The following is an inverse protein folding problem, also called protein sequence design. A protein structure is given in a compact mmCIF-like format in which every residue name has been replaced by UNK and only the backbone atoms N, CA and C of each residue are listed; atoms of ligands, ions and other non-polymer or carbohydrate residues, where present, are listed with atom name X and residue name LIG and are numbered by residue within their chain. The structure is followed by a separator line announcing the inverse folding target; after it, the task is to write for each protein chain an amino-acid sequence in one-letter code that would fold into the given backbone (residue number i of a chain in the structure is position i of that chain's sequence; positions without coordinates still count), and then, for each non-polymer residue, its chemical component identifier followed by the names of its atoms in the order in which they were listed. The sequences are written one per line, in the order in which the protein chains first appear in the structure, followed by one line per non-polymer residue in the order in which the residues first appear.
data_IF_966964593413
#
_entry.id   IF_966964593413
#
_cell.length_a   1.000
_cell.length_b   1.000
_cell.length_c   1.000
_cell.angle_alpha   90.00
_cell.angle_beta   90.00
_cell.angle_gamma   90.00
#
_symmetry.space_group_name_H-M   'P 1'
#
loop_
_entity.id
_entity.type
_entity.pdbx_description
1 polymer ?
#
# COMPACT_ATOMS: atom_id res chain seq x y z
N UNK A 1 -15.74 -1.73 35.63
CA UNK A 1 -16.10 -1.44 34.59
C UNK A 1 -15.50 -1.92 33.44
N UNK A 2 -16.22 -2.04 32.22
CA UNK A 2 -15.13 -3.09 30.96
C UNK A 2 -14.26 -1.72 30.70
N UNK A 3 -13.09 -2.31 30.26
CA UNK A 3 -12.17 -1.62 29.28
C UNK A 3 -12.64 -0.58 27.85
N UNK A 4 -12.56 0.82 28.45
CA UNK A 4 -12.83 1.62 26.87
C UNK A 4 -12.25 0.49 25.94
N UNK A 5 -13.45 0.45 24.80
CA UNK A 5 -13.02 -0.50 23.69
C UNK A 5 -12.12 0.55 22.95
N UNK A 6 -10.64 0.25 22.44
CA UNK A 6 -9.84 0.74 21.46
C UNK A 6 -9.87 0.46 20.46
N UNK A 7 -9.98 1.52 19.30
CA UNK A 7 -10.76 0.69 18.08
C UNK A 7 -9.32 1.63 17.03
N UNK A 8 -8.66 0.80 16.26
CA UNK A 8 -7.51 1.31 15.75
C UNK A 8 -8.47 2.26 14.17
N UNK A 9 -7.66 2.37 13.22
CA UNK A 9 -8.35 3.54 12.61
C UNK A 9 -7.18 4.20 10.87
N UNK A 10 -7.96 3.99 10.29
CA UNK A 10 -6.91 4.68 8.60
C UNK A 10 -7.18 6.13 8.63
N UNK A 11 -5.90 6.75 8.46
CA UNK A 11 -5.98 8.33 7.80
C UNK A 11 -5.62 7.93 6.51
N UNK A 12 -6.41 8.65 5.88
CA UNK A 12 -6.56 8.89 4.37
C UNK A 12 -6.42 10.62 4.00
N UNK A 13 -5.91 10.41 2.81
CA UNK A 13 -5.41 11.44 2.21
C UNK A 13 -6.50 12.84 1.94
N UNK A 14 -7.06 14.12 1.97
CA UNK A 14 -8.04 14.73 1.61
C UNK A 14 -8.60 14.95 0.09
N UNK A 15 -7.57 14.21 -0.51
CA UNK A 15 -7.43 14.32 -1.91
C UNK A 15 -8.60 12.52 -1.90
N UNK A 16 -8.47 12.04 -1.82
CA UNK A 16 -9.21 10.57 -2.15
C UNK A 16 -10.44 10.82 -1.01
N UNK A 17 -10.79 11.66 -0.31
CA UNK A 17 -12.32 11.40 -0.05
C UNK A 17 -13.05 12.01 -1.54
N UNK A 18 -12.92 12.35 -2.28
CA UNK A 18 -13.76 12.92 -3.53
C UNK A 18 -13.42 11.95 -4.78
N UNK A 19 -12.52 10.93 -4.68
CA UNK A 19 -12.65 10.28 -6.06
C UNK A 19 -13.74 8.62 -5.51
N UNK A 20 -15.02 9.11 -4.64
CA UNK A 20 -15.33 7.43 -4.79
C UNK A 20 -16.79 7.46 -5.04
N UNK A 21 -17.71 8.21 -5.71
CA UNK A 21 -18.69 8.88 -6.22
C UNK A 21 -19.15 8.00 -7.95
N UNK A 22 -18.90 6.89 -8.38
CA UNK A 22 -19.41 6.47 -9.59
C UNK A 22 -19.38 4.85 -9.57
N UNK A 23 -20.62 4.01 -9.38
CA UNK A 23 -21.23 3.37 -9.46
C UNK A 23 -21.23 2.16 -10.82
N UNK A 24 -21.52 1.03 -10.67
CA UNK A 24 -21.77 -0.08 -11.46
C UNK A 24 -21.77 -1.67 -10.97
N UNK A 25 -23.11 -2.27 -11.29
CA UNK A 25 -23.61 -3.46 -10.95
C UNK A 25 -23.14 -4.68 -11.65
N UNK A 26 -22.17 -5.30 -11.61
CA UNK A 26 -22.02 -6.86 -11.77
C UNK A 26 -20.68 -7.51 -11.03
N UNK A 27 -20.97 -8.98 -10.76
CA UNK A 27 -19.89 -9.69 -10.38
C UNK A 27 -19.12 -9.47 -8.97
N UNK A 28 -18.64 -10.54 -8.12
CA UNK A 28 -18.05 -10.78 -6.66
C UNK A 28 -16.66 -11.20 -6.62
N UNK A 29 -15.89 -11.80 -5.60
CA UNK A 29 -16.11 -10.33 -4.18
C UNK A 29 -15.08 -9.49 -3.87
N UNK A 30 -15.07 -9.07 -2.15
CA UNK A 30 -14.59 -8.38 -1.07
C UNK A 30 -12.95 -8.46 -0.71
N UNK A 31 -12.53 -8.26 0.04
CA UNK A 31 -11.07 -7.75 0.68
C UNK A 31 -10.22 -6.54 -0.12
N UNK A 32 -9.47 -5.51 0.57
CA UNK A 32 -8.93 -5.18 -0.27
C UNK A 32 -7.56 -4.01 -0.06
N UNK A 33 -7.00 -4.04 -1.25
CA UNK A 33 -5.93 -3.44 -1.76
C UNK A 33 -6.59 -2.20 -2.66
N UNK A 34 -6.28 -1.00 -2.37
CA UNK A 34 -6.16 0.35 -3.50
C UNK A 34 -4.92 -0.45 -4.27
N UNK A 35 -5.51 -0.42 -5.43
CA UNK A 35 -5.07 -0.72 -6.45
C UNK A 35 -3.64 0.03 -7.00
N UNK A 36 -3.62 1.46 -6.90
CA UNK A 36 -3.03 2.70 -6.87
C UNK A 36 -2.15 3.06 -5.96
N UNK A 37 -2.64 2.41 -4.24
CA UNK A 37 -1.64 2.70 -3.25
C UNK A 37 -0.52 1.70 -2.88
N UNK A 38 -0.44 0.57 -3.79
CA UNK A 38 0.68 -1.14 -2.93
C UNK A 38 1.99 0.21 -3.80
N UNK A 39 2.76 -0.50 -2.70
CA UNK A 39 4.39 -0.20 -3.17
C UNK A 39 4.37 -1.03 -4.32
N UNK A 40 5.86 -0.77 -4.59
CA UNK A 40 6.18 -1.71 -6.03
C UNK A 40 6.68 -3.17 -5.05
N UNK A 41 6.19 -4.04 -5.97
CA UNK A 41 6.62 -5.43 -5.55
C UNK A 41 8.42 -5.80 -5.45
N UNK A 42 8.56 -6.41 -4.06
CA UNK A 42 9.75 -6.09 -3.84
C UNK A 42 10.68 -4.94 -3.34
N UNK A 43 9.84 -4.22 -2.83
CA UNK A 43 10.15 -3.23 -2.03
C UNK A 43 10.69 -3.55 -0.97
N UNK A 44 11.96 -2.39 -0.96
CA UNK A 44 12.85 -2.48 1.01
C UNK A 44 12.26 -1.22 1.25
N UNK A 45 11.20 -1.11 2.52
CA UNK A 45 10.94 0.20 3.11
C UNK A 45 11.25 0.53 4.45
N UNK A 46 11.86 1.47 4.08
CA UNK A 46 12.59 1.99 5.81
C UNK A 46 11.42 2.04 6.77
N UNK A 47 11.56 1.65 8.02
CA UNK A 47 11.03 2.24 8.78
C UNK A 47 11.58 2.38 9.94
N UNK A 48 10.96 3.67 10.46
CA UNK A 48 12.00 4.25 11.95
C UNK A 48 10.99 4.78 13.06
N UNK A 49 11.53 4.61 13.73
CA UNK A 49 10.66 5.12 15.10
C UNK A 49 10.47 6.42 15.89
N UNK A 50 9.88 7.07 16.67
CA UNK A 50 9.72 8.42 16.27
C UNK A 50 9.18 8.29 17.69
N UNK A 51 10.06 8.13 18.77
CA UNK A 51 9.59 7.64 20.47
C UNK A 51 9.57 6.58 20.50
N UNK A 52 8.73 5.72 21.55
CA UNK A 52 8.76 4.48 21.94
C UNK A 52 9.84 4.00 23.09
N UNK A 53 9.52 3.37 23.96
CA UNK A 53 10.90 2.88 25.09
C UNK A 53 10.81 1.06 23.80
N UNK A 54 12.52 0.99 24.44
CA UNK A 54 12.99 -0.29 24.00
C UNK A 54 12.13 -1.84 23.42
N UNK A 55 11.41 -1.97 24.51
CA UNK A 55 10.56 -2.84 24.51
C UNK A 55 9.54 -2.90 23.59
N UNK A 56 8.49 -1.61 23.51
CA UNK A 56 7.50 -1.29 22.61
C UNK A 56 8.58 -1.40 20.82
N UNK A 57 9.64 -1.22 20.59
CA UNK A 57 9.76 -0.79 19.34
C UNK A 57 10.48 -2.49 19.10
N UNK A 58 11.01 -3.35 20.23
CA UNK A 58 11.07 -4.41 20.24
C UNK A 58 10.03 -5.39 19.41
N UNK A 59 9.11 -4.94 20.10
CA UNK A 59 7.94 -5.89 19.68
C UNK A 59 7.72 -5.43 17.91
N UNK A 60 7.36 -4.29 17.61
CA UNK A 60 7.30 -3.94 16.44
C UNK A 60 8.59 -4.93 15.55
N UNK A 61 9.40 -4.68 15.83
CA UNK A 61 10.75 -5.30 15.03
C UNK A 61 10.56 -6.59 15.16
N UNK A 62 9.80 -7.19 15.75
CA UNK A 62 9.52 -8.66 16.18
C UNK A 62 8.30 -9.32 15.22
N UNK A 63 7.35 -8.35 14.98
CA UNK A 63 6.17 -8.65 14.33
C UNK A 63 5.40 -8.30 12.97
N UNK A 64 5.50 -6.99 13.26
CA UNK A 64 5.70 -5.85 11.63
C UNK A 64 6.13 -7.19 10.35
N UNK A 65 7.68 -7.91 10.48
CA UNK A 65 7.80 -8.44 9.49
C UNK A 65 7.28 -9.97 9.30
N UNK A 66 6.40 -10.28 9.94
CA UNK A 66 5.02 -11.45 9.60
C UNK A 66 4.46 -11.15 8.40
N UNK A 67 4.38 -10.01 7.48
CA UNK A 67 4.12 -9.91 6.55
C UNK A 67 4.54 -10.07 5.50
N UNK A 68 6.39 -9.92 5.88
CA UNK A 68 7.31 -10.12 4.55
C UNK A 68 7.63 -11.92 4.53
N UNK A 69 6.77 -12.47 5.31
CA UNK A 69 6.91 -14.02 5.41
C UNK A 69 5.78 -14.79 3.81
N UNK A 70 4.64 -13.65 3.57
CA UNK A 70 3.40 -13.82 2.67
C UNK A 70 3.21 -12.56 1.70
N UNK A 71 4.12 -11.41 1.68
CA UNK A 71 4.26 -10.36 0.84
C UNK A 71 5.77 -10.58 0.18
N UNK A 72 5.88 -10.30 -0.49
CA UNK A 72 6.83 -10.07 -0.98
C UNK A 72 7.38 -8.79 -1.01
N UNK A 73 7.81 -8.18 0.36
CA UNK A 73 8.13 -7.17 0.43
C UNK A 73 9.33 -7.18 2.02
N UNK A 74 9.83 -6.19 1.88
CA UNK A 74 11.26 -5.98 3.14
C UNK A 74 11.01 -4.70 4.30
N UNK A 75 10.98 -4.67 5.33
CA UNK A 75 11.03 -3.49 6.13
C UNK A 75 12.55 -3.42 6.70
N UNK A 76 13.08 -2.59 6.71
CA UNK A 76 14.17 -2.09 7.32
C UNK A 76 14.21 -0.93 8.29
N UNK A 77 14.53 -1.51 9.32
CA UNK A 77 14.52 -0.80 10.42
C UNK A 77 15.55 0.50 10.71
N UNK A 78 15.31 1.26 10.92
CA UNK A 78 16.71 2.36 11.16
C UNK A 78 15.99 3.77 11.69
N UNK A 79 16.96 4.77 11.51
CA UNK A 79 16.72 6.08 11.90
C UNK A 79 16.41 6.83 10.03
N UNK A 80 16.51 6.42 9.47
CA UNK A 80 17.00 7.40 8.20
C UNK A 80 15.62 8.10 8.08
N UNK A 81 15.92 9.35 8.33
CA UNK A 81 15.37 10.97 8.16
C UNK A 81 14.55 10.38 7.07
N UNK A 82 14.04 9.72 5.67
CA UNK A 82 13.16 10.01 4.84
C UNK A 82 12.61 8.69 4.91
N UNK A 83 12.39 7.92 5.82
CA UNK A 83 12.11 6.65 6.36
C UNK A 83 10.40 6.69 5.51
N UNK A 84 10.28 6.05 5.24
CA UNK A 84 7.83 5.75 4.49
C UNK A 84 7.51 5.48 5.54
N UNK A 85 7.99 4.59 6.54
CA UNK A 85 6.97 4.35 7.68
C UNK A 85 8.06 5.32 8.97
N UNK A 86 7.19 5.55 9.41
CA UNK A 86 7.65 6.40 10.59
C UNK A 86 6.75 6.08 11.94
N UNK A 87 7.38 5.28 12.89
CA UNK A 87 5.98 5.33 13.86
C UNK A 87 6.17 6.12 15.40
N UNK A 88 5.25 6.61 15.57
CA UNK A 88 4.93 7.32 16.83
C UNK A 88 4.29 6.43 17.80
N UNK A 89 4.56 6.91 19.20
CA UNK A 89 3.87 6.21 20.34
C UNK A 89 3.07 7.30 20.94
N UNK A 90 1.85 7.62 20.78
CA UNK A 90 1.23 8.40 21.38
C UNK A 90 0.20 7.97 21.63
N UNK A 91 -0.21 7.51 23.24
CA UNK A 91 -1.62 6.92 23.84
C UNK A 91 -2.59 7.39 23.55
N UNK A 92 -2.30 8.96 23.64
CA UNK A 92 -3.97 9.95 23.12
C UNK A 92 -4.20 9.96 21.70
N UNK A 93 -3.54 9.31 21.15
CA UNK A 93 -4.03 9.45 19.56
C UNK A 93 -4.53 8.11 19.11
N UNK A 94 -4.47 7.05 19.75
CA UNK A 94 -4.82 6.20 19.39
C UNK A 94 -3.76 5.22 18.03
N UNK A 95 -4.70 3.97 17.57
CA UNK A 95 -3.73 3.56 16.78
C UNK A 95 -4.20 3.72 15.30
N UNK A 96 -3.48 4.35 14.49
CA UNK A 96 -3.69 4.02 12.90
C UNK A 96 -2.28 4.20 12.15
N UNK A 97 -2.73 3.89 11.01
CA UNK A 97 -1.66 4.28 9.63
C UNK A 97 -2.44 4.88 8.29
N UNK A 98 -1.23 5.41 7.75
CA UNK A 98 -1.74 5.71 6.29
C UNK A 98 -1.64 4.85 5.50
N UNK A 99 -2.45 4.75 4.63
CA UNK A 99 -2.56 3.22 3.69
C UNK A 99 -1.21 3.43 2.38
N UNK A 100 -0.51 2.16 2.74
CA UNK A 100 0.58 2.14 1.76
C UNK A 100 1.15 2.85 1.15
N UNK A 101 1.24 3.70 -0.06
CA UNK A 101 2.27 5.05 -0.53
C UNK A 101 1.80 6.20 -0.04
N UNK A 102 0.57 6.47 0.17
CA UNK A 102 -0.06 7.68 0.77
C UNK A 102 0.92 8.02 1.92
N UNK A 103 2.03 7.17 2.80
CA UNK A 103 3.21 7.56 3.48
C UNK A 103 4.64 8.61 2.82
N UNK A 104 4.45 8.22 1.45
CA UNK A 104 5.20 9.47 0.81
C UNK A 104 4.84 10.56 0.79
N UNK A 105 3.51 11.07 0.94
CA UNK A 105 3.30 12.73 0.59
C UNK A 105 3.15 13.53 1.71
N UNK A 106 3.34 12.28 2.72
CA UNK A 106 3.29 13.06 4.35
C UNK A 106 4.82 13.56 4.89
N UNK A 107 4.76 15.01 5.31
CA UNK A 107 5.62 15.33 5.60
C UNK A 107 6.76 14.45 6.78
N UNK A 108 8.15 14.79 6.85
CA UNK A 108 9.26 14.06 7.08
C UNK A 108 9.15 14.03 8.47
N UNK A 109 8.69 15.06 9.01
CA UNK A 109 8.87 15.34 10.61
C UNK A 109 8.08 14.95 11.06
N UNK A 110 6.80 14.32 10.09
CA UNK A 110 5.19 14.05 11.12
C UNK A 110 5.15 12.45 10.56
N UNK A 111 4.83 11.83 11.65
CA UNK A 111 4.67 9.99 11.57
C UNK A 111 3.74 9.70 10.68
N UNK A 112 3.82 8.55 9.99
CA UNK A 112 2.80 7.59 9.15
C UNK A 112 2.23 6.45 9.60
N UNK A 113 2.38 6.65 11.05
CA UNK A 113 1.27 5.44 11.64
C UNK A 113 1.99 5.81 13.56
N UNK A 114 0.96 5.70 14.34
CA UNK A 114 0.76 5.95 15.49
C UNK A 114 0.46 4.06 16.45
N UNK A 115 1.21 4.10 17.16
CA UNK A 115 0.61 2.93 17.77
C UNK A 115 0.32 3.18 19.16
N UNK A 116 -0.67 3.51 19.56
CA UNK A 116 -1.12 4.30 21.25
C UNK A 116 -1.40 2.97 22.27
N UNK A 117 -1.11 1.99 21.66
CA UNK A 117 -0.73 1.08 22.60
C UNK A 117 0.32 -0.71 21.65
N UNK A 118 0.35 -1.16 22.43
CA UNK A 118 1.64 -2.08 21.46
C UNK A 118 1.41 -3.39 21.68
N UNK A 119 0.80 -4.40 20.85
CA UNK A 119 0.29 -6.21 21.10
C UNK A 119 0.74 -6.28 19.57
N UNK A 120 0.31 -7.85 19.30
CA UNK A 120 1.05 -8.27 18.38
C UNK A 120 -0.17 -7.90 17.21
N UNK A 121 -1.61 -8.02 17.47
CA UNK A 121 -2.69 -7.77 16.93
C UNK A 121 -2.66 -6.49 15.88
N UNK A 122 -2.11 -5.67 16.65
CA UNK A 122 -1.86 -4.09 16.45
C UNK A 122 -1.03 -4.03 15.90
N UNK A 123 -0.03 -4.54 15.81
CA UNK A 123 1.25 -3.95 14.87
C UNK A 123 1.01 -4.99 13.36
N UNK A 124 0.60 -5.92 13.54
CA UNK A 124 -0.22 -6.56 12.30
C UNK A 124 -0.89 -5.88 11.84
N UNK A 125 -2.28 -5.09 11.95
CA UNK A 125 -3.44 -4.60 12.11
C UNK A 125 -2.72 -3.10 11.02
N UNK A 126 -1.93 -2.54 11.81
CA UNK A 126 -1.64 -1.24 11.47
C UNK A 126 -0.25 -1.10 9.91
N UNK A 127 0.45 -2.50 10.14
CA UNK A 127 1.66 -2.86 9.15
C UNK A 127 0.18 -3.32 7.92
N UNK A 128 -0.38 -4.10 7.75
CA UNK A 128 -1.67 -4.25 6.77
C UNK A 128 -1.69 -2.98 6.33
N UNK A 129 -1.88 -2.03 6.85
CA UNK A 129 -2.54 -0.76 6.43
C UNK A 129 -1.05 -0.20 5.62
N UNK A 130 0.04 -0.14 6.48
CA UNK A 130 1.23 0.66 5.76
C UNK A 130 1.57 -0.47 4.54
N UNK A 131 1.07 -1.55 4.24
CA UNK A 131 1.58 -2.19 2.81
C UNK A 131 0.16 -2.20 2.14
N UNK A 132 -1.16 -1.28 2.46
CA UNK A 132 -2.12 -0.82 1.52
C UNK A 132 -2.96 -1.72 1.73
N UNK A 133 -3.72 -2.53 2.82
CA UNK A 133 -4.68 -2.86 3.35
C UNK A 133 -5.67 -2.07 3.87
N UNK A 134 -6.99 -2.59 3.53
CA UNK A 134 -8.13 -1.49 4.12
C UNK A 134 -8.70 -2.53 4.64
N UNK A 135 -9.73 -2.04 5.83
CA UNK A 135 -10.51 -2.61 6.64
C UNK A 135 -11.65 -3.97 6.09
N UNK A 136 -11.84 -5.24 6.59
CA UNK A 136 -12.38 -6.04 5.92
C UNK A 136 -13.43 -6.20 5.99
N UNK A 137 -14.46 -5.45 7.22
CA UNK A 137 -15.81 -4.62 7.87
C UNK A 137 -16.12 -3.91 6.04
N UNK A 138 -15.52 -2.81 5.58
CA UNK A 138 -16.12 -2.20 4.40
C UNK A 138 -16.25 -2.70 3.45
N UNK A 139 -16.74 -3.79 3.65
CA UNK A 139 -16.93 -4.87 2.31
C UNK A 139 -18.63 -4.45 1.99
N UNK A 140 -19.14 -3.73 0.75
CA UNK A 140 -20.06 -3.89 0.01
C UNK A 140 -21.23 -5.01 0.11
N UNK A 141 -20.95 -6.62 0.31
CA UNK A 141 -22.16 -7.06 0.13
C UNK A 141 -22.20 -7.88 1.61
N UNK A 142 -23.63 -7.76 2.04
CA UNK A 142 -24.26 -8.43 3.19
C UNK A 142 -23.57 -7.60 4.71
N UNK A 143 -23.05 -6.21 4.23
CA UNK A 143 -22.70 -5.63 5.32
C UNK A 143 -22.76 -6.02 6.84
N UNK A 144 -21.94 -5.43 7.76
CA UNK A 144 -22.26 -5.22 9.30
C UNK A 144 -23.61 -4.41 9.23
N UNK A 145 -24.73 -4.72 10.15
CA UNK A 145 -25.99 -4.12 10.15
C UNK A 145 -25.86 -3.45 11.53
N UNK A 146 -25.04 -2.38 10.97
CA UNK A 146 -24.74 -1.19 12.06
C UNK A 146 -26.19 -0.85 12.85
N UNK A 147 -25.77 -0.36 14.41
CA UNK A 147 -26.77 0.50 14.98
C UNK A 147 -26.33 1.74 15.04
N UNK A 148 -26.28 2.48 13.93
CA UNK A 148 -25.46 3.38 13.78
C UNK A 148 -25.32 4.73 15.21
N UNK A 149 -26.46 4.88 15.55
CA UNK A 149 -26.54 5.44 16.83
C UNK A 149 -25.04 5.15 18.19
N UNK A 150 -24.71 3.53 18.09
CA UNK A 150 -24.38 2.92 18.99
C UNK A 150 -22.76 3.43 18.37
N UNK A 151 -22.57 2.98 17.43
CA UNK A 151 -21.46 3.14 17.11
C UNK A 151 -21.03 4.76 17.00
N UNK A 152 -21.72 5.79 16.31
CA UNK A 152 -21.62 7.32 16.85
C UNK A 152 -21.28 7.87 18.05
N UNK A 153 -22.02 7.30 18.99
CA UNK A 153 -22.12 7.60 20.46
C UNK A 153 -20.61 7.15 21.46
N UNK A 154 -20.45 5.59 20.98
CA UNK A 154 -18.80 5.42 21.07
C UNK A 154 -17.77 5.87 20.72
N UNK A 155 -17.82 6.08 19.19
CA UNK A 155 -16.95 6.38 18.69
C UNK A 155 -16.63 8.08 18.78
N UNK A 156 -17.52 9.11 18.57
CA UNK A 156 -17.53 10.43 19.12
C UNK A 156 -16.62 10.74 20.95
N UNK A 157 -16.75 9.53 21.89
CA UNK A 157 -16.17 9.51 23.13
C UNK A 157 -15.14 9.41 23.21
N UNK A 158 -14.51 9.03 24.28
CA UNK A 158 -12.93 8.55 24.56
C UNK A 158 -13.00 7.35 24.53
N UNK A 159 -11.94 6.71 23.59
CA UNK A 159 -10.63 7.53 23.34
C UNK A 159 -10.61 8.05 21.99
N UNK A 160 -11.50 7.62 21.14
CA UNK A 160 -11.21 7.78 19.86
C UNK A 160 -11.43 9.29 19.58
N UNK A 161 -12.60 9.97 20.13
CA UNK A 161 -13.51 11.37 20.30
C UNK A 161 -13.40 11.83 18.50
N UNK A 162 -13.96 11.22 17.40
CA UNK A 162 -14.01 11.14 16.12
C UNK A 162 -14.90 12.18 15.82
N UNK A 163 -14.77 13.16 14.90
CA UNK A 163 -15.99 13.39 14.43
C UNK A 163 -16.94 12.41 13.46
N UNK A 164 -18.22 13.16 13.13
CA UNK A 164 -19.28 12.25 12.15
C UNK A 164 -19.30 11.37 11.01
N UNK A 165 -18.29 12.70 10.18
CA UNK A 165 -17.27 12.70 9.05
C UNK A 165 -16.31 11.43 8.84
N UNK A 166 -15.62 11.46 10.28
CA UNK A 166 -14.59 10.89 10.26
C UNK A 166 -15.18 9.23 10.02
N UNK A 167 -16.39 8.76 11.32
CA UNK A 167 -16.92 7.88 11.51
C UNK A 167 -17.82 7.47 10.30
N UNK A 168 -18.44 7.96 9.29
CA UNK A 168 -19.06 7.66 8.11
C UNK A 168 -18.26 6.69 7.63
N UNK A 169 -16.79 7.30 7.40
CA UNK A 169 -16.07 7.02 6.30
C UNK A 169 -15.20 5.88 6.93
N UNK A 170 -14.93 5.62 8.22
CA UNK A 170 -14.14 4.58 8.74
C UNK A 170 -15.43 3.74 8.86
N UNK A 171 -16.46 3.73 9.51
CA UNK A 171 -16.78 2.80 9.94
C UNK A 171 -18.33 2.11 8.81
N UNK A 172 -18.88 3.18 8.04
CA UNK A 172 -20.33 2.97 7.40
C UNK A 172 -20.01 2.78 5.75
N UNK A 173 -18.61 3.49 5.28
CA UNK A 173 -18.58 3.37 4.19
C UNK A 173 -18.56 2.16 3.39
N UNK A 174 -18.73 1.69 2.32
CA UNK A 174 -18.33 0.46 1.23
C UNK A 174 -17.65 1.25 -0.01
N UNK A 175 -16.31 0.48 0.06
CA UNK A 175 -15.43 0.47 -1.51
C UNK A 175 -16.64 0.28 -2.65
N UNK A 176 -16.33 0.85 -3.60
CA UNK A 176 -16.40 0.45 -4.67
C UNK A 176 -15.97 -0.81 -5.78
N UNK A 177 -16.27 -2.22 -6.02
CA UNK A 177 -14.90 -3.32 -6.40
C UNK A 177 -14.43 -3.15 -7.29
N UNK A 178 -14.50 -2.00 -8.41
CA UNK A 178 -13.12 -1.35 -9.26
C UNK A 178 -11.86 -0.85 -8.81
N UNK A 179 -12.10 -0.63 -7.54
CA UNK A 179 -10.74 0.20 -6.26
C UNK A 179 -9.92 -0.93 -5.79
N UNK A 180 -10.61 -2.59 -6.17
CA UNK A 180 -10.28 -3.51 -4.74
C UNK A 180 -9.94 -4.52 -5.58
N UNK A 181 -9.13 -5.56 -4.94
CA UNK A 181 -8.92 -6.71 -5.00
C UNK A 181 -9.08 -7.51 -3.71
N UNK A 182 -9.78 -8.60 -3.49
CA UNK A 182 -10.11 -9.07 -2.68
C UNK A 182 -11.11 -10.61 -2.49
N UNK A 183 -11.11 -11.13 -1.49
CA UNK A 183 -11.55 -12.56 -0.55
C UNK A 183 -13.04 -12.26 0.47
N UNK A 184 -13.79 -13.26 0.52
CA UNK A 184 -14.81 -13.43 1.55
C UNK A 184 -14.59 -13.25 2.66
N UNK A 185 -15.85 -12.32 3.09
CA UNK A 185 -15.53 -12.14 4.71
C UNK A 185 -15.07 -12.95 5.40
N UNK A 186 -13.41 -12.56 6.25
CA UNK A 186 -12.88 -13.21 7.49
C UNK A 186 -12.99 -12.98 8.36
N UNK A 187 -14.00 -13.09 9.09
CA UNK A 187 -14.13 -13.05 10.55
C UNK A 187 -12.85 -13.52 11.08
N UNK A 188 -11.47 -13.66 10.74
CA UNK A 188 -10.59 -14.13 11.26
C UNK A 188 -9.29 -12.97 10.76
N UNK A 189 -9.48 -12.44 10.14
CA UNK A 189 -8.73 -11.74 8.97
C UNK A 189 -7.99 -10.59 10.37
N UNK A 190 -6.78 -10.23 10.12
CA UNK A 190 -6.41 -9.22 11.19
C UNK A 190 -7.00 -8.08 10.76
N UNK A 191 -7.36 -7.35 9.64
CA UNK A 191 -7.93 -6.16 9.22
C UNK A 191 -9.10 -6.30 9.71
N UNK A 192 -9.88 -7.31 10.34
CA UNK A 192 -11.63 -6.80 11.00
C UNK A 192 -11.42 -5.93 12.04
N UNK A 193 -11.92 -5.37 11.79
CA UNK A 193 -12.31 -3.97 13.40
C UNK A 193 -12.70 -5.44 14.54
N UNK A 194 -12.51 -5.08 15.71
CA UNK A 194 -13.84 -5.38 16.97
C UNK A 194 -14.58 -4.75 17.31
N UNK A 195 -15.87 -5.60 16.61
CA UNK A 195 -17.29 -4.88 16.33
C UNK A 195 -17.60 -5.07 17.68
N UNK A 196 -18.43 -4.57 19.00
CA UNK A 196 -19.05 -4.80 19.97
C UNK A 196 -20.42 -5.29 19.19
N UNK A 197 -20.99 -6.05 20.13
CA UNK A 197 -22.46 -6.57 19.84
C UNK A 197 -23.57 -5.48 20.18
N UNK A 198 -23.44 -4.68 20.77
CA UNK A 198 -24.51 -3.49 20.93
C UNK A 198 -23.99 -2.03 19.34
N UNK A 199 -23.06 -2.93 19.29
CA UNK A 199 -22.93 -1.66 17.83
C UNK A 199 -23.84 -2.70 16.48
N UNK A 200 -24.38 -3.09 16.66
CA UNK A 200 -25.05 -4.36 15.39
C UNK A 200 -26.25 -4.22 15.93
N UNK A 201 -26.99 -4.22 14.90
CA UNK A 201 -28.93 -4.51 15.25
C UNK A 201 -29.11 -6.44 14.99
N UNK A 202 -28.41 -7.17 14.86
CA UNK A 202 -28.83 -8.49 14.80
C UNK A 202 -28.13 -9.64 15.45
N UNK A 203 -26.93 -8.75 15.97
CA UNK A 203 -26.43 -9.32 17.14
C UNK A 203 -24.64 -9.88 16.87
N UNK A 204 -24.42 -9.53 15.63
CA UNK A 204 -23.31 -9.57 15.20
C UNK A 204 -22.25 -9.35 15.96
N UNK A 205 -21.22 -9.99 16.56
CA UNK A 205 -20.28 -9.15 16.70
C UNK A 205 -18.55 -9.51 16.54
N UNK A 206 -17.25 -9.11 16.79
CA UNK A 206 -15.68 -9.46 16.29
C UNK A 206 -15.32 -9.20 17.28
N UNK A 207 -14.26 -9.91 17.85
CA UNK A 207 -13.18 -9.62 18.57
C UNK A 207 -12.12 -9.51 18.11
N UNK A 208 -10.49 -8.69 18.94
CA UNK A 208 -9.56 -8.54 17.96
C UNK A 208 -9.26 -9.56 17.81
N UNK A 209 -8.38 -9.76 16.68
CA UNK A 209 -7.57 -10.52 16.13
C UNK A 209 -6.41 -10.75 16.16
N UNK A 210 -5.28 -11.46 17.11
CA UNK A 210 -4.19 -11.23 17.34
C UNK A 210 -3.08 -11.77 16.30
N UNK A 211 -3.33 -12.16 15.39
CA UNK A 211 -2.87 -13.21 13.50
C UNK A 211 -2.89 -12.96 12.62
N UNK A 212 -2.27 -12.68 11.68
CA UNK A 212 -2.85 -13.46 10.35
C UNK A 212 -3.26 -14.17 9.81
N UNK A 213 -4.47 -14.42 9.72
CA UNK A 213 -5.38 -15.25 9.00
C UNK A 213 -4.52 -15.74 7.77
N UNK A 214 -5.22 -17.15 7.02
CA UNK A 214 -4.41 -17.68 5.87
C UNK A 214 -5.12 -16.84 4.57
N UNK A 215 -6.54 -16.52 5.07
CA UNK A 215 -7.14 -15.48 4.17
C UNK A 215 -5.78 -14.31 3.51
N UNK A 216 -5.64 -13.78 5.16
CA UNK A 216 -4.96 -12.12 5.00
C UNK A 216 -3.37 -13.00 4.54
N UNK A 217 -2.82 -13.75 4.85
CA UNK A 217 -1.43 -14.25 3.80
C UNK A 217 -1.61 -14.65 2.43
N UNK A 218 -2.19 -15.72 2.09
CA UNK A 218 -2.97 -16.16 0.69
C UNK A 218 -2.97 -14.79 -0.16
N UNK A 219 -3.96 -13.67 0.19
CA UNK A 219 -4.52 -12.32 -0.27
C UNK A 219 -3.69 -11.70 -0.46
N UNK A 220 -2.53 -11.17 0.64
CA UNK A 220 -1.38 -10.25 0.00
C UNK A 220 0.22 -11.03 -0.44
N UNK A 221 -0.20 -11.98 -0.51
CA UNK A 221 0.79 -12.60 -1.29
C UNK A 221 0.06 -13.08 -2.58
N UNK A 222 -1.03 -12.69 -3.29
CA UNK A 222 -1.37 -13.15 -4.12
C UNK A 222 -1.10 -12.27 -5.72
N UNK A 223 -1.11 -12.92 -6.87
CA UNK A 223 -0.03 -12.39 -7.96
C UNK A 223 -0.56 -11.12 -8.45
N UNK A 224 -1.64 -10.67 -7.73
CA UNK A 224 -1.80 -9.36 -7.69
C UNK A 224 -1.57 -8.39 -7.11
N UNK A 225 -0.91 -8.78 -5.84
CA UNK A 225 -0.45 -7.84 -4.62
C UNK A 225 0.93 -8.03 -4.62
N UNK A 226 1.55 -8.66 -3.71
CA UNK A 226 3.06 -9.15 -3.78
C UNK A 226 3.19 -10.10 -3.51
N UNK A 227 3.27 -11.13 -4.66
CA UNK A 227 3.96 -12.54 -4.71
C UNK A 227 5.44 -12.58 -4.64
N UNK A 228 5.44 -13.75 -4.78
CA UNK A 228 7.45 -14.44 -4.08
C UNK A 228 8.02 -14.74 -5.66
N UNK A 229 6.77 -15.43 -6.26
CA UNK A 229 7.27 -16.04 -6.91
C UNK A 229 6.42 -15.20 -8.33
N UNK A 230 7.37 -14.69 -9.31
CA UNK A 230 6.84 -14.21 -10.77
C UNK A 230 6.40 -15.08 -11.58
N UNK A 231 5.47 -15.29 -12.36
CA UNK A 231 5.19 -15.99 -13.33
C UNK A 231 6.14 -15.13 -14.28
N UNK A 232 7.48 -15.81 -14.44
CA UNK A 232 8.03 -16.08 -15.33
C UNK A 232 8.38 -14.34 -16.17
N UNK A 233 9.11 -13.56 -15.40
CA UNK A 233 9.15 -12.06 -15.84
C UNK A 233 9.27 -11.20 -14.97
N UNK A 234 8.67 -11.20 -13.65
CA UNK A 234 8.94 -9.60 -12.71
C UNK A 234 10.03 -9.70 -12.15
N UNK A 235 11.33 -10.21 -11.98
CA UNK A 235 11.90 -9.99 -11.35
C UNK A 235 12.74 -8.41 -11.64
N UNK A 236 13.98 -7.93 -10.71
CA UNK A 236 14.00 -6.71 -11.05
C UNK A 236 16.07 -6.92 -12.50
N UNK A 237 15.20 -6.33 -13.39
CA UNK A 237 16.03 -6.92 -14.46
C UNK A 237 17.11 -5.51 -14.53
N UNK A 238 18.50 -5.99 -14.20
CA UNK A 238 18.92 -5.15 -14.63
C UNK A 238 19.29 -4.57 -15.96
N UNK A 239 19.68 -3.29 -16.26
CA UNK A 239 19.46 -2.70 -17.59
C UNK A 239 20.73 -2.23 -17.88
N UNK A 240 22.31 -2.94 -18.66
CA UNK A 240 22.83 -1.84 -18.96
C UNK A 240 22.42 -0.49 -19.39
N UNK A 241 23.60 0.42 -18.78
CA UNK A 241 23.34 1.79 -20.02
C UNK A 241 24.14 1.99 -20.73
N UNK A 242 23.42 1.89 -22.37
CA UNK A 242 23.96 1.26 -23.37
C UNK A 242 23.31 2.17 -24.52
N UNK A 243 23.72 2.71 -25.55
CA UNK A 243 22.39 3.56 -26.55
C UNK A 243 21.68 2.02 -27.30
N UNK A 244 22.68 1.47 -27.64
CA UNK A 244 22.21 0.22 -28.58
C UNK A 244 21.48 -1.10 -28.17
N UNK A 245 21.35 -1.16 -26.82
CA UNK A 245 20.74 -2.41 -26.06
C UNK A 245 19.25 -1.80 -25.64
N UNK A 246 18.14 -2.13 -26.12
CA UNK A 246 16.90 -2.42 -25.23
C UNK A 246 16.34 -3.49 -24.99
N UNK A 247 16.07 -3.49 -23.93
CA UNK A 247 15.89 -5.09 -23.04
C UNK A 247 14.12 -5.00 -23.08
N UNK A 248 14.06 -6.32 -23.76
CA UNK A 248 12.40 -6.63 -23.68
C UNK A 248 11.70 -7.09 -23.06
N UNK A 249 11.01 -6.36 -22.82
CA UNK A 249 9.52 -6.33 -21.84
C UNK A 249 8.18 -6.97 -22.07
N UNK A 250 7.16 -7.50 -21.29
CA UNK A 250 5.96 -8.10 -21.64
C UNK A 250 5.45 -7.59 -20.22
N UNK A 251 3.94 -7.07 -20.43
CA UNK A 251 3.01 -6.50 -19.61
C UNK A 251 2.23 -8.33 -19.74
N UNK A 252 2.60 -9.27 -19.38
CA UNK A 252 1.61 -10.67 -19.26
C UNK A 252 0.74 -10.56 -18.86
N UNK A 253 0.18 -9.66 -17.57
CA UNK A 253 -1.28 -9.58 -16.88
C UNK A 253 -1.91 -8.35 -16.56
N UNK A 254 -3.01 -7.87 -16.68
CA UNK A 254 -3.47 -6.40 -16.23
C UNK A 254 -3.27 -6.05 -14.78
N UNK A 255 -2.32 -5.33 -14.93
CA UNK A 255 -2.18 -4.63 -13.12
C UNK A 255 -0.54 -4.98 -12.96
N UNK A 256 0.00 -5.93 -13.62
CA UNK A 256 0.94 -6.07 -13.41
C UNK A 256 2.11 -5.25 -13.61
N UNK A 257 3.25 -5.01 -12.84
CA UNK A 257 4.33 -4.41 -12.90
C UNK A 257 5.60 -4.68 -12.92
N UNK A 258 6.57 -4.33 -14.03
CA UNK A 258 8.22 -4.85 -14.39
C UNK A 258 8.57 -3.69 -13.74
N UNK A 259 9.74 -3.87 -13.09
CA UNK A 259 10.74 -3.49 -12.22
C UNK A 259 12.21 -3.66 -13.03
N UNK A 260 12.81 -2.41 -13.31
CA UNK A 260 14.17 -2.16 -14.30
C UNK A 260 14.82 -1.64 -13.15
N UNK A 261 16.60 -2.08 -13.12
CA UNK A 261 17.31 -1.17 -12.24
C UNK A 261 18.59 -0.72 -13.68
N UNK A 262 18.88 0.24 -12.95
CA UNK A 262 20.35 0.78 -13.50
C UNK A 262 20.90 1.19 -12.88
N UNK A 263 22.39 1.46 -13.11
CA UNK A 263 23.57 2.19 -12.02
C UNK A 263 23.33 3.52 -12.96
N UNK A 264 23.18 4.60 -12.50
CA UNK A 264 24.01 5.75 -12.71
C UNK A 264 25.28 5.89 -12.11
N UNK A 265 26.62 5.86 -13.04
CA UNK A 265 28.40 5.86 -12.30
C UNK A 265 28.61 6.74 -12.11
N UNK A 266 28.12 8.28 -13.47
CA UNK A 266 28.56 9.30 -13.54
C UNK A 266 27.47 10.03 -13.38
N UNK A 267 27.16 11.57 -12.53
CA UNK A 267 26.36 12.40 -12.87
C UNK A 267 26.38 13.07 -14.38
N UNK A 268 25.12 13.42 -14.86
CA UNK A 268 24.74 13.66 -16.21
C UNK A 268 22.72 13.15 -16.34
N UNK A 269 22.69 14.13 -17.86
CA UNK A 269 21.53 13.58 -18.30
C UNK A 269 21.63 12.46 -18.89
N UNK A 270 20.64 11.79 -18.88
CA UNK A 270 20.08 10.26 -18.92
C UNK A 270 18.66 9.88 -19.63
N UNK A 271 18.66 9.55 -20.51
CA UNK A 271 17.64 9.21 -21.26
C UNK A 271 16.82 7.49 -20.75
N UNK A 272 15.51 7.42 -20.22
CA UNK A 272 15.17 6.24 -19.79
C UNK A 272 13.86 6.43 -20.78
N UNK A 273 13.66 5.18 -21.68
CA UNK A 273 12.65 5.34 -22.71
C UNK A 273 12.15 3.75 -23.18
N UNK A 274 10.79 3.68 -23.60
CA UNK A 274 9.53 2.79 -24.09
C UNK A 274 10.04 2.78 -25.67
N UNK A 275 9.66 1.66 -26.03
CA UNK A 275 9.34 1.34 -27.65
C UNK A 275 8.29 0.40 -27.35
N UNK A 276 8.10 0.19 -28.61
CA UNK A 276 6.71 -0.94 -29.19
C UNK A 276 5.21 0.05 -29.25
N UNK A 277 4.18 -1.05 -29.66
CA UNK A 277 3.16 -0.72 -30.02
C UNK A 277 1.89 -0.70 -28.77
N UNK A 278 2.87 -1.41 -27.43
CA UNK A 278 2.06 -1.15 -26.17
C UNK A 278 1.77 -0.08 -25.36
N UNK A 279 1.07 0.39 -24.99
CA UNK A 279 0.54 2.14 -24.01
C UNK A 279 0.96 1.88 -22.77
N UNK A 280 2.00 2.09 -22.20
CA UNK A 280 2.63 2.11 -21.03
C UNK A 280 3.17 3.25 -20.24
N UNK A 281 3.00 3.35 -18.89
CA UNK A 281 3.29 4.32 -18.28
C UNK A 281 4.89 4.17 -17.53
N UNK A 282 5.29 5.07 -17.43
CA UNK A 282 6.72 4.58 -16.42
C UNK A 282 7.07 5.82 -15.67
N UNK A 283 7.48 5.10 -14.45
CA UNK A 283 8.28 5.52 -13.21
C UNK A 283 9.33 5.63 -12.87
N UNK A 284 10.15 6.83 -12.88
CA UNK A 284 11.25 6.40 -12.32
C UNK A 284 11.95 7.14 -10.74
N UNK A 285 12.44 5.88 -9.79
CA UNK A 285 13.19 6.01 -8.53
C UNK A 285 14.27 5.92 -8.52
N UNK A 286 14.59 6.71 -7.61
CA UNK A 286 16.34 7.10 -7.33
C UNK A 286 16.83 8.28 -6.93
N UNK A 287 17.98 7.95 -6.29
CA UNK A 287 19.12 7.21 -6.20
C UNK A 287 18.98 6.36 -5.43
N UNK A 288 19.50 4.85 -5.46
CA UNK A 288 19.09 4.06 -4.52
C UNK A 288 17.97 4.16 -3.34
N UNK A 289 16.79 4.49 -4.11
CA UNK A 289 15.54 4.17 -3.62
C UNK A 289 14.68 3.74 -4.65
N UNK A 290 13.29 2.67 -4.08
CA UNK A 290 12.70 1.81 -4.78
C UNK A 290 10.89 2.74 -5.13
N UNK A 291 10.99 3.67 -4.02
CA UNK A 291 10.19 4.41 -3.70
C UNK A 291 10.01 6.20 -3.89
N UNK A 292 11.60 6.45 -4.08
CA UNK A 292 12.06 7.92 -4.01
C UNK A 292 11.74 8.22 -5.21
N UNK A 293 10.69 9.35 -6.08
CA UNK A 293 9.91 9.10 -7.32
C UNK A 293 10.77 10.49 -7.73
N UNK A 294 11.74 10.41 -9.06
CA UNK A 294 12.46 11.22 -9.60
C UNK A 294 11.74 11.91 -10.58
N UNK A 295 10.82 11.03 -12.01
CA UNK A 295 10.18 11.59 -12.64
C UNK A 295 9.14 10.25 -13.05
N UNK A 296 7.79 10.52 -14.10
CA UNK A 296 6.95 9.74 -14.41
C UNK A 296 6.54 10.37 -15.59
N UNK A 297 6.44 9.61 -16.53
CA UNK A 297 5.91 9.80 -17.98
C UNK A 297 5.24 8.72 -18.82
N UNK A 298 4.24 9.11 -19.47
CA UNK A 298 3.62 8.05 -20.26
C UNK A 298 3.47 8.24 -21.94
N UNK A 299 3.72 9.23 -22.12
CA UNK A 299 3.45 9.55 -23.77
C UNK A 299 4.54 10.66 -24.67
N UNK A 300 5.27 10.94 -24.06
CA UNK A 300 6.39 11.46 -24.19
C UNK A 300 7.76 11.45 -25.70
N UNK A 301 7.44 9.82 -25.49
CA UNK A 301 8.19 9.10 -26.52
C UNK A 301 7.60 9.34 -27.61
N UNK A 302 7.95 8.03 -28.51
CA UNK A 302 7.15 7.85 -29.57
C UNK A 302 5.99 7.13 -29.81
N UNK A 303 5.11 7.63 -30.21
CA UNK A 303 3.59 6.83 -29.88
C UNK A 303 3.56 7.14 -28.91
N UNK A 304 2.52 5.49 -28.04
CA UNK A 304 2.18 6.14 -26.69
C UNK A 304 3.32 5.25 -25.49
N UNK A 305 4.35 5.36 -25.99
CA UNK A 305 5.82 4.90 -25.06
C UNK A 305 5.90 6.27 -24.28
N UNK A 306 6.49 5.65 -22.58
CA UNK A 306 7.05 6.87 -22.07
C UNK A 306 8.63 6.85 -22.23
N UNK A 307 8.66 8.25 -22.10
CA UNK A 307 10.21 8.84 -22.42
C UNK A 307 10.54 9.84 -20.94
N UNK A 308 11.78 9.64 -20.17
CA UNK A 308 11.96 10.29 -19.10
C UNK A 308 13.41 10.70 -19.71
N UNK A 309 13.26 12.29 -19.43
CA UNK A 309 14.84 12.74 -19.79
C UNK A 309 15.45 13.55 -18.25
N UNK A 310 15.88 13.22 -17.87
CA UNK A 310 16.26 13.13 -16.18
C UNK A 310 17.92 14.17 -15.37
N UNK A 311 18.38 14.70 -15.65
CA UNK A 311 19.56 14.92 -14.72
C UNK A 311 19.95 14.11 -13.41
N UNK A 312 20.40 13.02 -13.65
CA UNK A 312 20.86 12.34 -12.34
C UNK A 312 22.54 12.44 -11.78
N UNK A 313 21.92 12.07 -10.82
CA UNK A 313 23.41 12.06 -9.57
C UNK A 313 23.90 10.42 -9.67
N UNK A 314 25.20 9.68 -9.62
CA UNK A 314 25.57 8.62 -9.03
C UNK A 314 24.76 7.77 -7.82
N UNK A 315 24.29 6.57 -8.71
CA UNK A 315 23.42 5.71 -7.67
C UNK A 315 22.76 4.81 -8.47
N UNK A 316 21.95 3.74 -7.58
CA UNK A 316 20.86 2.67 -8.41
C UNK A 316 19.68 3.38 -8.56
N UNK A 317 19.06 3.62 -10.13
CA UNK A 317 17.44 3.84 -10.28
C UNK A 317 16.87 2.50 -10.48
N UNK A 318 15.76 2.73 -10.52
CA UNK A 318 14.84 1.66 -10.36
C UNK A 318 13.79 2.45 -11.59
N UNK A 319 13.12 1.84 -12.60
CA UNK A 319 12.26 2.08 -13.61
C UNK A 319 11.14 1.26 -13.65
N UNK A 320 10.32 1.52 -12.97
CA UNK A 320 8.69 1.02 -13.09
C UNK A 320 7.86 1.21 -14.28
N UNK A 321 7.69 0.17 -15.06
CA UNK A 321 6.61 0.06 -15.93
C UNK A 321 5.54 -0.63 -15.73
N UNK A 322 4.21 0.29 -16.51
CA UNK A 322 3.20 -0.99 -16.52
C UNK A 322 2.42 -0.11 -18.02
N UNK A 323 1.18 -1.00 -17.80
CA UNK A 323 0.13 -0.40 -18.84
C UNK A 323 -0.71 0.52 -18.31
N UNK A 324 -0.73 1.82 -19.02
CA UNK A 324 -1.94 2.67 -19.08
C UNK A 324 -3.20 2.07 -18.32
N UNK A 325 -3.48 1.29 -18.80
CA UNK A 325 -5.04 0.66 -18.45
C UNK A 325 -4.29 -0.79 -17.03
N UNK A 326 -4.35 0.02 -16.40
CA UNK A 326 -3.99 -1.07 -15.47
C UNK A 326 -5.12 -2.50 -14.59
N UNK A 327 -6.39 -2.07 -15.40
CA UNK A 327 -7.53 -3.00 -15.13
C UNK A 327 -7.52 -4.21 -16.29
N UNK A 328 -7.30 -4.14 -17.18
CA UNK A 328 -6.91 -5.15 -18.68
C UNK A 328 -6.10 -5.08 -19.45
N UNK A 329 -5.11 -3.92 -19.61
CA UNK A 329 -4.14 -3.63 -20.30
C UNK A 329 -3.17 -5.07 -20.34
N UNK A 330 -2.47 -5.53 -21.37
CA UNK A 330 -1.35 -6.25 -21.64
C UNK A 330 -0.78 -6.37 -22.82
N UNK A 331 0.38 -6.70 -22.71
CA UNK A 331 1.72 -6.01 -24.09
C UNK A 331 2.62 -6.14 -23.87
N UNK A 332 3.35 -6.72 -25.05
CA UNK A 332 4.95 -6.39 -25.45
C UNK A 332 5.31 -5.17 -25.81
N UNK A 333 6.71 -4.39 -25.09
CA UNK A 333 7.48 -3.61 -25.19
C UNK A 333 9.09 -3.65 -24.74
N UNK A 334 9.47 -2.58 -25.04
CA UNK A 334 11.22 -2.98 -24.67
C UNK A 334 11.70 -1.62 -23.88
N UNK A 335 12.33 -1.93 -23.37
CA UNK A 335 13.12 -0.48 -22.78
C UNK A 335 14.58 -0.58 -22.87
N UNK A 336 15.23 0.82 -22.50
CA UNK A 336 16.81 1.22 -23.05
C UNK A 336 16.94 2.68 -21.74
N UNK A 337 18.28 2.57 -21.50
CA UNK A 337 18.91 3.59 -20.66
C UNK A 337 20.08 3.80 -21.26
N UNK A 338 19.93 5.68 -21.80
CA UNK A 338 21.27 6.24 -22.25
C UNK A 338 21.82 7.16 -21.49
N UNK A 339 22.48 7.56 -21.31
CA UNK A 339 23.60 8.98 -21.26
C UNK A 339 23.86 9.50 -22.18
N UNK A 340 23.69 11.05 -22.49
CA UNK A 340 24.24 11.62 -23.03
C UNK A 340 25.49 12.56 -23.18
#
# INVERSE_FOLDING_TARGET
MPDPLKVCYDRILPSDLRMLTHTHPGDRPRLAVFREKKWTNAATLKVRFMGGDAQKQALVRQFAPQWCKCANLKFEFGNAPDAEIRIAFNSDDGAWSYIGIDCLGIPRDQPTMNLGWVDEGVILHEFGHAIGLIHEHQNPLGGIKWNRDAVIRSLSGAPNFWDLPTIENNMFKTYDRNQINGTQLDGKSIMLYSIPREWTTDGFFSEPNEVLSEVDKTFIGDPKNYPFSQPSGGGVVELPVIETAATQGDIARAGETDLYKFNAVKSGVYTIETEGSTDVVMKLFGPDSQTNLVAEDDDSGAGSNAKIVATLSPGAYYAQVRHYNSTNGTGAYSIKVTKQ
#
